data_IF_198181113512
#
_entry.id   IF_198181113512
#
_cell.length_a   1.000
_cell.length_b   1.000
_cell.length_c   1.000
_cell.angle_alpha   90.00
_cell.angle_beta   90.00
_cell.angle_gamma   90.00
#
_symmetry.space_group_name_H-M   'P 1'
#
loop_
_entity.id
_entity.type
_entity.pdbx_description
1 polymer ?
#
# COMPACT_ATOMS: atom_id res chain seq x y z
N UNK A 1 12.55 13.96 2.94
CA UNK A 1 13.38 13.52 3.57
C UNK A 1 13.79 11.77 3.29
N UNK A 2 14.52 11.38 3.18
CA UNK A 2 14.35 9.38 2.31
C UNK A 2 13.61 9.80 0.81
N UNK A 3 14.14 10.92 0.29
CA UNK A 3 12.86 11.01 -1.25
C UNK A 3 13.58 9.56 -1.91
N UNK A 4 14.75 9.10 -1.92
CA UNK A 4 15.07 7.57 -2.83
C UNK A 4 14.51 6.47 -2.61
N UNK A 5 13.76 6.91 -1.51
CA UNK A 5 13.22 5.48 -1.46
C UNK A 5 11.89 5.08 -2.19
N UNK A 6 11.61 3.71 -2.30
CA UNK A 6 10.68 3.21 -3.01
C UNK A 6 9.23 4.07 -2.92
N UNK A 7 8.93 3.97 -1.38
CA UNK A 7 7.39 4.47 -1.38
C UNK A 7 7.79 5.83 -0.85
N UNK A 8 8.83 7.05 -1.10
CA UNK A 8 8.78 7.91 -0.59
C UNK A 8 9.21 8.72 -2.27
N UNK A 9 9.48 7.91 -3.52
CA UNK A 9 9.68 8.59 -4.69
C UNK A 9 8.52 8.76 -5.13
N UNK A 10 7.99 7.35 -5.15
CA UNK A 10 6.70 7.31 -5.38
C UNK A 10 4.79 8.41 -4.98
N UNK A 11 5.47 8.76 -3.87
CA UNK A 11 4.56 9.70 -2.85
C UNK A 11 4.81 10.99 -3.51
N UNK A 12 6.36 10.93 -3.72
CA UNK A 12 6.86 12.39 -4.49
C UNK A 12 6.22 13.14 -5.34
N UNK A 13 6.25 11.85 -6.47
CA UNK A 13 5.67 12.06 -7.96
C UNK A 13 4.21 12.32 -7.99
N UNK A 14 3.48 11.31 -6.71
CA UNK A 14 1.95 11.67 -6.96
C UNK A 14 1.90 13.22 -6.13
N UNK A 15 2.46 13.55 -5.09
CA UNK A 15 2.27 14.80 -4.58
C UNK A 15 2.44 16.14 -6.06
N UNK A 16 3.40 16.05 -6.67
CA UNK A 16 3.76 17.03 -7.57
C UNK A 16 2.86 16.67 -8.65
N UNK A 17 2.55 15.79 -9.05
CA UNK A 17 1.50 15.48 -10.10
C UNK A 17 -0.24 16.21 -9.47
N UNK A 18 -0.15 16.40 -8.25
CA UNK A 18 -1.46 17.09 -7.81
C UNK A 18 -1.09 18.79 -7.88
N UNK A 19 0.45 18.97 -8.06
CA UNK A 19 0.55 20.73 -8.47
C UNK A 19 1.62 21.07 -7.02
N UNK A 20 1.91 20.53 -6.13
CA UNK A 20 2.56 20.85 -4.73
C UNK A 20 4.19 20.77 -5.38
N UNK A 21 5.00 21.75 -4.90
CA UNK A 21 6.15 22.00 -5.02
C UNK A 21 6.74 20.88 -3.79
N UNK A 22 7.83 19.84 -5.03
CA UNK A 22 8.08 19.08 -4.12
C UNK A 22 10.28 19.17 -4.29
N UNK A 23 10.69 19.35 -3.05
CA UNK A 23 12.00 18.88 -3.12
C UNK A 23 12.09 17.82 -2.09
N UNK A 24 13.75 17.25 -1.96
CA UNK A 24 13.89 16.04 -1.55
C UNK A 24 15.35 16.30 -0.81
N UNK A 25 15.62 14.89 -0.20
CA UNK A 25 17.23 14.63 0.20
C UNK A 25 17.06 13.13 0.64
N UNK A 26 18.41 12.58 0.42
CA UNK A 26 18.60 11.21 1.04
C UNK A 26 19.56 11.08 1.20
N UNK A 27 20.46 9.79 2.05
CA UNK A 27 22.03 9.68 1.58
C UNK A 27 22.52 9.14 0.61
N UNK A 28 21.85 8.75 0.07
CA UNK A 28 22.43 8.06 -0.92
C UNK A 28 21.93 8.39 -2.41
N UNK A 29 22.46 8.59 -3.49
CA UNK A 29 22.06 8.53 -4.89
C UNK A 29 21.22 7.70 -5.54
N UNK A 30 19.92 7.23 -5.30
CA UNK A 30 19.38 6.05 -6.02
C UNK A 30 18.98 5.76 -7.24
N UNK A 31 18.34 4.67 -7.58
CA UNK A 31 17.65 4.49 -9.04
C UNK A 31 16.55 5.34 -9.14
N UNK A 32 15.67 5.59 -7.83
CA UNK A 32 14.50 6.37 -7.56
C UNK A 32 15.09 7.70 -7.68
N UNK A 33 15.74 8.07 -7.20
CA UNK A 33 16.11 9.39 -7.53
C UNK A 33 16.39 9.59 -9.45
N UNK A 34 17.15 9.33 -9.61
CA UNK A 34 16.94 9.37 -11.23
C UNK A 34 15.43 9.25 -12.03
N UNK A 35 14.48 8.73 -11.66
CA UNK A 35 13.06 8.45 -12.00
C UNK A 35 12.12 9.63 -11.07
N UNK A 36 12.45 10.45 -10.33
CA UNK A 36 11.90 11.83 -9.88
C UNK A 36 12.61 12.68 -10.46
N UNK A 37 13.76 13.15 -10.62
CA UNK A 37 14.43 14.37 -11.48
C UNK A 37 13.71 14.84 -12.92
N UNK A 38 12.97 13.92 -13.78
CA UNK A 38 12.67 14.24 -15.01
C UNK A 38 11.71 15.15 -14.55
N UNK A 39 10.80 15.44 -13.06
CA UNK A 39 9.57 15.71 -12.70
C UNK A 39 10.00 17.43 -12.28
N UNK A 40 11.31 17.72 -12.46
CA UNK A 40 11.84 18.56 -12.00
C UNK A 40 11.75 18.97 -10.51
N UNK A 41 11.73 18.07 -9.82
CA UNK A 41 11.98 17.51 -8.35
C UNK A 41 13.65 17.83 -7.62
N UNK A 42 13.68 18.98 -7.10
CA UNK A 42 14.93 19.59 -6.67
C UNK A 42 15.23 18.44 -5.46
N UNK A 43 16.61 17.80 -5.65
CA UNK A 43 17.29 16.86 -4.81
C UNK A 43 19.07 17.42 -3.96
N UNK A 44 18.83 17.21 -2.98
CA UNK A 44 20.52 17.20 -2.00
C UNK A 44 20.51 16.07 -1.22
N UNK A 45 21.91 15.78 -1.45
CA UNK A 45 22.54 14.63 -0.57
C UNK A 45 22.43 14.47 0.54
N UNK A 46 23.01 13.70 1.14
CA UNK A 46 23.12 13.90 3.38
C UNK A 46 21.81 14.29 3.57
N UNK A 47 21.78 14.50 5.15
CA UNK A 47 20.57 14.92 5.80
C UNK A 47 21.00 16.62 6.67
N UNK A 48 20.91 17.47 6.51
CA UNK A 48 21.28 18.52 7.35
C UNK A 48 20.25 19.75 7.58
N UNK A 49 19.86 20.03 8.62
CA UNK A 49 19.06 21.44 8.88
C UNK A 49 19.50 22.40 8.09
N UNK A 50 20.29 22.51 7.27
CA UNK A 50 20.66 23.71 6.24
C UNK A 50 19.96 23.54 5.30
N UNK A 51 18.87 22.13 4.88
CA UNK A 51 17.60 22.04 4.01
C UNK A 51 17.07 22.90 4.13
N UNK A 52 16.31 23.00 5.54
CA UNK A 52 15.23 23.94 5.87
C UNK A 52 15.67 25.78 5.44
N UNK A 53 16.90 25.88 5.11
CA UNK A 53 17.37 27.10 4.68
C UNK A 53 16.95 27.42 3.29
N UNK A 54 17.73 26.34 2.44
CA UNK A 54 17.77 26.02 1.02
C UNK A 54 16.06 26.08 0.94
N UNK A 55 15.52 24.76 1.12
CA UNK A 55 13.93 24.40 0.80
C UNK A 55 13.20 25.31 1.19
N UNK A 56 12.90 25.82 1.81
CA UNK A 56 12.34 26.86 2.89
C UNK A 56 10.62 25.80 2.97
N UNK A 57 10.59 24.65 3.11
CA UNK A 57 9.65 24.23 3.45
C UNK A 57 8.29 24.17 4.30
N UNK A 58 7.02 24.11 3.83
CA UNK A 58 6.23 24.63 4.71
C UNK A 58 5.70 23.03 5.20
N UNK A 59 6.42 21.77 4.52
CA UNK A 59 5.72 20.70 5.57
C UNK A 59 7.59 19.83 5.23
N UNK A 60 7.48 18.70 6.20
CA UNK A 60 8.80 17.53 5.89
C UNK A 60 7.97 16.13 5.99
N UNK A 61 7.97 15.60 5.34
CA UNK A 61 7.28 13.86 4.86
C UNK A 61 8.99 13.21 5.23
N UNK A 62 8.75 11.95 6.39
CA UNK A 62 9.95 11.47 6.17
C UNK A 62 9.44 9.74 6.01
N UNK A 63 10.62 9.26 5.95
CA UNK A 63 10.18 7.81 5.98
C UNK A 63 10.51 6.68 7.38
N UNK A 64 9.72 5.90 7.55
CA UNK A 64 10.23 5.13 8.51
C UNK A 64 11.57 4.71 8.73
N UNK A 65 12.68 4.96 8.02
CA UNK A 65 13.56 4.43 7.97
C UNK A 65 14.59 5.88 8.98
N UNK A 66 14.31 7.19 9.02
CA UNK A 66 14.50 7.75 9.40
C UNK A 66 14.31 8.45 10.44
N UNK A 67 15.31 8.22 12.11
CA UNK A 67 15.07 8.19 13.13
C UNK A 67 14.09 9.94 13.66
N UNK A 68 13.28 9.72 14.25
CA UNK A 68 12.74 11.03 15.17
C UNK A 68 13.71 12.30 15.56
N UNK A 69 14.60 11.90 16.02
CA UNK A 69 15.80 12.46 16.73
C UNK A 69 16.75 13.51 15.40
N UNK A 70 16.56 13.39 14.01
CA UNK A 70 17.46 13.54 13.08
C UNK A 70 17.51 15.51 13.13
N UNK A 71 18.63 15.76 13.31
CA UNK A 71 18.62 17.03 13.56
C UNK A 71 17.82 18.23 12.67
N UNK A 72 18.01 17.53 11.34
CA UNK A 72 16.63 18.27 10.24
C UNK A 72 15.19 17.93 10.77
N UNK A 73 14.66 16.91 11.47
CA UNK A 73 13.51 17.39 12.04
C UNK A 73 13.12 17.86 13.17
N UNK A 74 14.40 17.88 14.78
CA UNK A 74 14.87 18.27 15.18
C UNK A 74 14.39 20.33 14.96
N UNK A 75 15.51 20.40 13.90
CA UNK A 75 15.47 22.38 14.14
C UNK A 75 14.03 22.34 13.53
N UNK A 76 13.23 21.83 12.40
CA UNK A 76 12.04 21.59 11.84
C UNK A 76 10.79 21.97 12.77
N UNK A 77 10.98 21.17 13.66
CA UNK A 77 9.86 21.39 14.95
C UNK A 77 9.91 22.46 15.99
N UNK A 78 11.22 22.96 15.92
CA UNK A 78 11.58 23.79 16.33
C UNK A 78 11.39 25.08 15.92
N UNK A 79 11.63 25.17 14.25
CA UNK A 79 10.85 26.42 13.35
C UNK A 79 9.10 26.29 13.62
N UNK A 80 8.86 25.35 13.72
CA UNK A 80 7.18 25.28 13.52
C UNK A 80 6.94 24.74 12.43
N UNK A 81 7.32 23.67 11.50
CA UNK A 81 7.56 23.26 10.36
C UNK A 81 6.60 22.15 10.57
N UNK A 82 5.76 22.28 9.84
CA UNK A 82 4.83 20.71 9.71
C UNK A 82 5.60 19.54 9.73
N UNK A 83 5.20 18.04 10.65
CA UNK A 83 6.31 17.30 10.11
C UNK A 83 5.25 16.05 9.81
N UNK A 84 5.12 15.43 8.83
CA UNK A 84 4.49 14.43 8.78
C UNK A 84 5.31 13.00 8.37
N UNK A 85 4.77 12.19 9.12
CA UNK A 85 5.30 10.26 8.40
C UNK A 85 4.49 10.04 6.76
N UNK A 86 5.36 9.12 5.93
CA UNK A 86 5.05 9.12 4.52
C UNK A 86 3.77 8.25 4.66
N UNK A 87 3.54 7.28 5.63
CA UNK A 87 1.83 7.20 5.97
C UNK A 87 0.67 7.78 6.28
N UNK A 88 0.95 8.90 6.95
CA UNK A 88 -0.16 9.62 7.21
C UNK A 88 -0.19 10.81 5.55
N UNK A 89 0.26 11.11 5.15
CA UNK A 89 0.51 11.79 3.48
C UNK A 89 -0.03 10.38 2.59
N UNK A 90 0.26 9.44 2.53
CA UNK A 90 -0.18 8.60 1.78
C UNK A 90 -1.76 8.03 2.02
N UNK A 91 -2.00 8.05 3.27
CA UNK A 91 -3.42 7.84 3.77
C UNK A 91 -4.29 9.16 3.30
N UNK A 92 -4.16 10.53 3.41
CA UNK A 92 -4.64 11.52 2.90
C UNK A 92 -4.84 11.11 1.03
N UNK A 93 -3.94 10.83 0.98
CA UNK A 93 -4.04 10.72 -1.02
C UNK A 93 -5.57 9.17 -0.83
N UNK A 94 -5.12 8.33 -0.28
CA UNK A 94 -6.18 7.37 -0.46
C UNK A 94 -7.54 7.57 -0.13
N UNK A 95 -7.57 7.87 0.92
CA UNK A 95 -8.78 8.21 1.67
C UNK A 95 -9.66 9.22 1.29
N UNK A 96 -9.10 9.98 0.35
CA UNK A 96 -9.98 11.21 -0.78
C UNK A 96 -10.38 10.00 -1.90
N UNK A 97 -10.12 9.22 -2.38
CA UNK A 97 -10.12 7.96 -2.76
C UNK A 97 -11.12 6.82 -2.44
N UNK A 98 -11.98 5.71 -3.49
CA UNK A 98 -12.27 4.42 -3.15
C UNK A 98 -10.59 3.88 -3.30
N UNK A 99 -10.46 3.77 -1.65
CA UNK A 99 -8.89 3.09 -1.88
C UNK A 99 -9.56 1.52 -1.67
N UNK A 100 -8.13 0.79 -2.63
CA UNK A 100 -8.41 -0.70 -2.45
C UNK A 100 -6.82 -0.58 -1.68
N UNK A 101 -6.32 -1.15 -0.35
CA UNK A 101 -5.41 -1.37 0.14
C UNK A 101 -4.65 -3.07 0.08
N UNK A 102 -3.70 -3.10 -0.19
CA UNK A 102 -3.52 -4.38 -0.14
C UNK A 102 -2.49 -4.60 0.45
N UNK A 103 -2.67 -5.39 1.98
CA UNK A 103 -1.82 -5.70 2.84
C UNK A 103 -1.39 -6.86 2.82
N UNK A 104 -0.68 -7.55 3.95
CA UNK A 104 -0.17 -9.19 4.27
C UNK A 104 1.04 -9.13 4.28
N UNK A 105 2.41 -10.00 4.86
CA UNK A 105 3.59 -10.38 5.14
C UNK A 105 4.01 -9.70 3.29
N UNK A 106 3.34 -11.43 2.40
CA UNK A 106 4.38 -11.42 1.22
C UNK A 106 3.14 -11.25 0.24
N UNK A 107 3.60 -10.71 -1.16
CA UNK A 107 2.96 -10.62 -2.15
C UNK A 107 1.96 -9.75 -2.48
N UNK A 108 2.37 -8.36 -1.72
CA UNK A 108 1.62 -7.29 -1.79
C UNK A 108 1.56 -6.29 -3.24
N UNK A 109 2.95 -6.49 -3.17
CA UNK A 109 2.97 -5.77 -4.72
C UNK A 109 2.68 -6.29 -6.10
N UNK A 110 3.01 -7.72 -6.48
CA UNK A 110 2.44 -8.65 -7.64
C UNK A 110 0.74 -8.33 -7.27
N UNK A 111 0.35 -8.78 -5.88
CA UNK A 111 -0.96 -8.46 -5.76
C UNK A 111 -1.74 -6.95 -6.27
N UNK A 112 -1.08 -5.85 -5.62
CA UNK A 112 -1.71 -4.28 -6.05
C UNK A 112 -1.18 -3.75 -7.28
N UNK A 113 -0.53 -4.44 -7.84
CA UNK A 113 0.42 -4.67 -9.18
C UNK A 113 -0.66 -5.17 -10.24
N UNK A 114 -1.01 -6.45 -10.14
CA UNK A 114 -1.89 -6.85 -11.14
C UNK A 114 -3.69 -5.99 -10.94
N UNK A 115 -4.26 -5.64 -9.22
CA UNK A 115 -5.21 -4.91 -9.38
C UNK A 115 -5.02 -3.52 -10.20
N UNK A 116 -3.94 -2.98 -9.93
CA UNK A 116 -3.81 -1.60 -10.99
C UNK A 116 -3.87 -2.08 -12.47
N UNK A 117 -3.28 -2.63 -12.89
CA UNK A 117 -3.27 -3.11 -14.55
C UNK A 117 -4.72 -3.12 -15.05
N UNK A 118 -5.17 -4.08 -14.53
CA UNK A 118 -7.03 -4.48 -14.37
C UNK A 118 -7.55 -3.34 -14.67
N UNK A 119 -7.33 -2.69 -13.54
CA UNK A 119 -8.61 -1.44 -13.27
C UNK A 119 -7.66 -0.07 -14.35
N UNK A 120 -7.17 -0.22 -14.79
CA UNK A 120 -6.24 0.38 -16.00
C UNK A 120 -6.96 -0.10 -17.40
N UNK A 121 -6.44 -1.34 -17.61
CA UNK A 121 -7.06 -2.31 -18.96
C UNK A 121 -8.67 -2.05 -19.53
N UNK A 122 -9.11 -1.87 -17.71
CA UNK A 122 -10.64 -1.77 -17.56
C UNK A 122 -11.31 -0.08 -18.11
N UNK A 123 -10.21 0.71 -18.53
CA UNK A 123 -10.35 2.18 -18.81
C UNK A 123 -10.95 2.86 -17.53
N UNK A 124 -10.68 2.14 -16.21
CA UNK A 124 -11.20 3.00 -14.72
C UNK A 124 -10.03 3.94 -14.27
N UNK A 125 -8.59 4.15 -15.29
CA UNK A 125 -7.40 5.35 -15.12
C UNK A 125 -7.28 5.58 -13.32
N UNK A 126 -6.97 4.30 -12.40
CA UNK A 126 -6.77 3.89 -10.93
C UNK A 126 -5.52 5.43 -10.99
N UNK A 127 -5.03 5.64 -9.76
CA UNK A 127 -4.17 6.24 -8.96
C UNK A 127 -3.35 4.75 -8.57
N UNK A 128 -2.76 4.51 -8.48
CA UNK A 128 -1.57 3.74 -7.81
C UNK A 128 0.07 4.34 -6.92
N UNK A 129 0.09 3.41 -5.89
CA UNK A 129 1.27 3.97 -5.21
C UNK A 129 1.91 2.49 -4.42
N UNK A 130 2.76 2.14 -5.04
CA UNK A 130 3.08 0.44 -5.00
C UNK A 130 4.65 0.58 -4.43
N UNK A 131 5.49 -0.27 -3.68
CA UNK A 131 6.54 -0.01 -3.15
C UNK A 131 7.94 -0.28 -3.95
N UNK A 132 7.22 -1.56 -5.31
CA UNK A 132 8.08 -1.67 -6.58
C UNK A 132 7.41 -1.02 -7.42
N UNK A 133 8.34 -1.52 -8.68
CA UNK A 133 7.67 -0.76 -10.04
C UNK A 133 6.72 -1.61 -10.81
N UNK A 134 5.76 -1.55 -11.76
CA UNK A 134 5.07 -1.78 -12.24
C UNK A 134 5.63 -0.95 -13.51
N UNK A 135 5.82 -2.27 -14.45
CA UNK A 135 6.55 -2.05 -15.50
C UNK A 135 6.05 -1.14 -16.58
N UNK A 136 4.46 -1.72 -16.62
CA UNK A 136 3.20 -0.99 -17.23
C UNK A 136 2.92 0.42 -17.44
N UNK A 137 3.10 0.17 -16.24
CA UNK A 137 2.57 1.86 -15.79
C UNK A 137 3.72 3.12 -16.13
N UNK A 138 4.79 2.35 -16.28
CA UNK A 138 6.24 3.36 -16.51
C UNK A 138 6.97 4.07 -14.89
N UNK A 139 6.49 2.91 -13.80
CA UNK A 139 7.24 3.47 -12.44
C UNK A 139 6.52 2.47 -11.50
N UNK A 140 6.40 3.05 -10.09
CA UNK A 140 6.03 2.48 -8.74
C UNK A 140 4.76 3.42 -8.27
N UNK A 141 4.75 4.84 -8.85
CA UNK A 141 3.25 5.67 -8.78
C UNK A 141 2.44 5.94 -9.73
N UNK A 142 1.58 6.08 -9.82
CA UNK A 142 0.73 6.72 -11.65
C UNK A 142 -0.08 7.87 -10.43
N UNK A 143 -0.53 9.07 -10.82
CA UNK A 143 -1.84 10.07 -10.59
C UNK A 143 -3.13 9.35 -11.59
N UNK A 144 -4.17 8.89 -11.38
CA UNK A 144 -4.81 8.55 -12.30
C UNK A 144 -6.17 9.80 -12.09
N UNK A 145 -7.00 9.79 -13.36
CA UNK A 145 -8.02 10.66 -12.63
C UNK A 145 -9.58 10.01 -12.54
N UNK A 146 -9.40 8.17 -12.69
CA UNK A 146 -10.50 7.86 -12.09
C UNK A 146 -10.76 7.83 -10.27
N UNK A 147 -11.74 7.63 -10.25
CA UNK A 147 -11.91 7.49 -8.59
C UNK A 147 -11.41 6.35 -7.85
N UNK A 148 -10.54 5.79 -8.65
CA UNK A 148 -9.81 4.16 -7.59
C UNK A 148 -8.41 4.54 -6.81
N UNK A 149 -7.78 3.86 -6.13
CA UNK A 149 -6.50 4.15 -5.59
C UNK A 149 -6.38 3.19 -5.34
N UNK A 150 -5.11 2.25 -5.47
CA UNK A 150 -4.30 0.53 -5.29
C UNK A 150 -3.25 1.41 -4.85
N UNK A 151 -3.03 0.96 -3.16
CA UNK A 151 -2.12 1.11 -2.61
C UNK A 151 -1.22 -0.24 -1.74
N UNK A 152 -0.15 -0.50 -1.98
CA UNK A 152 0.39 -1.40 -0.88
C UNK A 152 0.03 -0.79 0.25
N UNK A 153 -0.36 -1.16 1.50
CA UNK A 153 0.01 -0.97 2.95
C UNK A 153 0.51 -2.14 3.70
N UNK A 154 1.70 -1.71 4.42
CA UNK A 154 2.73 -2.22 5.33
C UNK A 154 1.85 -2.06 6.69
N UNK A 155 2.09 -3.06 7.88
CA UNK A 155 1.65 -3.47 8.70
C UNK A 155 3.27 -2.85 9.90
N UNK A 156 4.56 -2.89 9.28
CA UNK A 156 5.37 -2.79 9.70
C UNK A 156 5.76 -1.28 10.78
N UNK A 157 4.86 -0.31 10.76
CA UNK A 157 5.21 0.94 11.19
C UNK A 157 3.69 1.13 12.17
N UNK A 158 2.39 0.18 12.20
CA UNK A 158 0.95 0.17 12.54
C UNK A 158 0.48 1.64 12.08
N UNK A 159 0.73 2.25 10.89
CA UNK A 159 -0.12 2.84 10.32
C UNK A 159 -1.80 2.58 9.56
N UNK A 160 -1.90 1.05 9.58
CA UNK A 160 -3.09 0.53 9.23
C UNK A 160 -4.36 1.48 9.38
N UNK A 161 -4.51 1.97 11.04
CA UNK A 161 -5.63 2.75 11.37
C UNK A 161 -5.49 4.30 10.61
N UNK A 162 -4.80 4.39 9.93
CA UNK A 162 -4.79 5.49 8.91
C UNK A 162 -5.61 5.66 7.66
N UNK A 163 -5.91 4.34 7.68
CA UNK A 163 -6.64 3.90 6.06
C UNK A 163 -7.37 3.50 5.76
N UNK A 164 -8.64 4.19 5.90
CA UNK A 164 -9.73 3.60 5.73
C UNK A 164 -10.22 2.98 3.73
N UNK A 165 -9.94 1.76 3.93
CA UNK A 165 -10.30 0.96 2.15
C UNK A 165 -11.22 0.82 2.59
N UNK A 166 -11.90 1.06 0.82
CA UNK A 166 -13.17 0.66 0.21
C UNK A 166 -12.95 -0.47 -0.18
N UNK A 167 -12.11 -1.14 -0.32
CA UNK A 167 -11.67 -2.82 -0.94
C UNK A 167 -10.28 -3.13 -0.05
N UNK A 168 -10.24 -3.69 1.22
CA UNK A 168 -9.20 -4.44 2.13
C UNK A 168 -8.99 -5.59 1.72
N UNK A 169 -7.99 -5.76 1.56
CA UNK A 169 -6.77 -7.15 0.89
C UNK A 169 -5.98 -7.30 1.67
N UNK A 170 -6.35 -8.91 2.31
CA UNK A 170 -5.08 -9.01 2.97
C UNK A 170 -4.78 -10.77 2.50
N UNK A 171 -2.98 -10.83 2.21
CA UNK A 171 -2.66 -11.75 0.96
C UNK A 171 -2.65 -13.03 2.12
N UNK A 172 -1.77 -12.71 3.15
CA UNK A 172 -1.20 -13.65 4.49
C UNK A 172 -0.80 -13.00 5.56
N UNK A 173 -0.44 -13.34 6.40
CA UNK A 173 0.17 -12.40 7.70
C UNK A 173 1.17 -14.11 8.70
N UNK A 174 2.84 -13.24 8.33
CA UNK A 174 3.40 -14.05 9.17
C UNK A 174 3.81 -13.31 10.69
N UNK A 175 5.05 -13.66 11.40
CA UNK A 175 5.38 -12.97 12.33
C UNK A 175 6.65 -12.09 11.81
N UNK A 176 6.95 -11.42 10.76
CA UNK A 176 8.15 -10.54 10.20
C UNK A 176 8.96 -9.66 10.84
N UNK A 177 8.01 -8.88 11.77
CA UNK A 177 8.15 -7.55 12.18
C UNK A 177 8.28 -7.81 13.46
N UNK A 178 9.40 -8.46 14.02
CA UNK A 178 9.10 -8.66 15.67
C UNK A 178 9.48 -7.25 16.29
N UNK A 179 9.85 -6.50 15.88
CA UNK A 179 10.60 -5.19 16.43
C UNK A 179 9.48 -3.85 16.62
N UNK A 180 8.62 -4.62 15.65
CA UNK A 180 7.16 -3.96 16.05
C UNK A 180 5.92 -4.20 16.92
N UNK A 181 5.86 -5.64 16.90
CA UNK A 181 5.08 -6.55 16.72
C UNK A 181 5.81 -7.62 18.03
N UNK A 182 5.27 -7.50 19.10
CA UNK A 182 5.89 -8.28 19.99
C UNK A 182 5.62 -9.79 20.21
N UNK A 183 4.00 -10.30 18.92
CA UNK A 183 3.53 -11.82 19.05
C UNK A 183 2.91 -11.99 17.74
N UNK A 184 2.74 -12.90 17.40
CA UNK A 184 1.99 -13.11 16.29
C UNK A 184 0.62 -12.73 16.71
N UNK A 185 0.03 -12.99 17.54
CA UNK A 185 -1.18 -12.67 17.87
C UNK A 185 -1.49 -10.82 18.02
N UNK A 186 -0.53 -10.12 18.37
CA UNK A 186 -0.38 -8.70 18.01
C UNK A 186 -0.17 -8.02 16.75
N UNK A 187 -0.02 -9.29 15.65
CA UNK A 187 0.37 -8.87 14.35
C UNK A 187 -1.36 -9.02 13.54
N UNK A 188 -1.75 -10.30 14.01
CA UNK A 188 -3.47 -10.37 13.89
C UNK A 188 -4.31 -9.04 14.07
N UNK A 189 -4.03 -9.05 15.17
CA UNK A 189 -4.86 -7.91 15.45
C UNK A 189 -4.65 -6.45 15.19
N UNK A 190 -3.86 -6.35 14.39
CA UNK A 190 -3.36 -5.24 13.50
C UNK A 190 -4.11 -5.58 11.79
N UNK A 191 -4.06 -6.20 11.64
CA UNK A 191 -5.07 -7.05 10.27
C UNK A 191 -6.63 -6.76 10.64
N UNK A 192 -6.77 -7.17 11.93
CA UNK A 192 -8.28 -7.30 12.05
C UNK A 192 -8.43 -5.81 12.16
N UNK A 193 -7.84 -4.80 13.08
CA UNK A 193 -8.27 -3.42 12.73
C UNK A 193 -8.11 -2.47 11.34
N UNK A 194 -7.25 -3.13 10.13
CA UNK A 194 -7.21 -2.72 8.82
C UNK A 194 -8.80 -3.30 7.84
N UNK A 195 -9.48 -4.16 8.32
CA UNK A 195 -9.78 -4.67 8.07
C UNK A 195 -11.54 -4.65 8.19
N UNK A 196 -11.37 -3.62 9.77
CA UNK A 196 -12.14 -3.38 10.35
C UNK A 196 -12.52 -1.57 9.93
N UNK A 197 -11.74 -1.09 9.74
CA UNK A 197 -11.47 0.41 9.60
C UNK A 197 -11.93 0.87 7.89
N UNK A 198 -12.37 -0.16 7.49
CA UNK A 198 -12.99 0.32 6.14
C UNK A 198 -14.43 0.88 6.07
N UNK A 199 -14.22 1.77 4.59
CA UNK A 199 -15.81 2.39 5.06
C UNK A 199 -17.24 2.05 4.74
N UNK A 200 -17.95 2.41 5.25
CA UNK A 200 -19.29 1.76 4.89
C UNK A 200 -19.57 1.37 3.84
N UNK A 201 -20.20 0.07 2.97
CA UNK A 201 -20.46 -0.46 1.97
C UNK A 201 -18.89 -0.61 1.73
N UNK A 202 -17.84 -0.76 2.67
CA UNK A 202 -16.72 -1.47 1.53
C UNK A 202 -16.34 -2.84 1.72
N UNK A 203 -16.05 -3.74 0.95
CA UNK A 203 -15.33 -5.06 1.01
C UNK A 203 -14.13 -5.56 1.59
N UNK A 204 -14.45 -6.56 2.35
CA UNK A 204 -12.86 -7.17 3.00
C UNK A 204 -12.65 -8.50 1.84
N UNK A 205 -11.30 -9.17 1.65
CA UNK A 205 -11.07 -9.82 0.93
C UNK A 205 -10.02 -10.98 1.51
N UNK A 206 -9.71 -11.66 2.18
CA UNK A 206 -8.86 -12.51 2.82
C UNK A 206 -8.35 -13.84 2.43
N UNK A 207 -7.37 -14.05 2.73
CA UNK A 207 -6.94 -15.78 1.71
C UNK A 207 -7.48 -16.52 2.86
N UNK A 208 -8.26 -17.76 2.07
CA UNK A 208 -8.55 -18.96 3.03
C UNK A 208 -7.73 -19.80 4.30
N UNK A 209 -6.11 -19.30 4.02
CA UNK A 209 -5.72 -19.94 4.92
C UNK A 209 -5.54 -18.73 6.25
N UNK A 210 -5.56 -17.41 6.00
CA UNK A 210 -6.20 -16.26 7.14
C UNK A 210 -7.81 -16.45 7.83
N UNK A 211 -8.89 -17.16 7.59
CA UNK A 211 -9.65 -17.48 7.57
C UNK A 211 -9.46 -18.45 8.96
N UNK A 212 -8.94 -19.65 8.46
CA UNK A 212 -8.44 -20.98 9.59
C UNK A 212 -8.03 -20.63 10.65
N UNK A 213 -7.12 -19.67 10.64
CA UNK A 213 -6.29 -18.75 12.13
C UNK A 213 -7.43 -17.54 12.77
N UNK A 214 -7.97 -17.31 12.48
CA UNK A 214 -8.83 -16.27 12.94
C UNK A 214 -10.39 -16.81 13.23
N UNK A 215 -10.59 -18.16 12.97
CA UNK A 215 -11.82 -18.83 12.95
C UNK A 215 -12.86 -18.36 14.30
N UNK A 216 -12.33 -17.93 15.51
CA UNK A 216 -13.22 -17.31 16.59
C UNK A 216 -13.47 -16.29 16.54
N UNK A 217 -12.88 -15.17 16.17
CA UNK A 217 -12.85 -13.95 16.16
C UNK A 217 -13.53 -12.76 15.04
N UNK A 218 -13.45 -14.03 14.01
CA UNK A 218 -14.18 -12.81 12.30
C UNK A 218 -15.62 -12.78 12.41
N UNK A 219 -16.19 -13.72 12.66
CA UNK A 219 -17.58 -13.95 12.83
C UNK A 219 -18.87 -13.07 13.06
N UNK A 220 -18.17 -12.54 14.24
CA UNK A 220 -19.49 -11.06 14.42
C UNK A 220 -18.96 -10.16 12.80
N UNK A 221 -17.71 -10.06 12.69
CA UNK A 221 -17.50 -9.31 11.48
C UNK A 221 -17.98 -8.82 10.20
N UNK A 222 -17.94 -10.25 9.58
CA UNK A 222 -18.44 -10.80 8.39
C UNK A 222 -19.83 -11.31 8.14
N UNK A 223 -20.77 -10.21 8.96
CA UNK A 223 -22.21 -10.58 8.85
C UNK A 223 -23.00 -9.87 8.27
N UNK A 224 -21.68 -8.64 7.47
CA UNK A 224 -22.58 -7.91 6.54
C UNK A 224 -22.13 -8.53 4.82
N UNK A 225 -22.97 -9.43 4.57
CA UNK A 225 -22.29 -9.27 3.01
C UNK A 225 -20.56 -9.84 2.55
N UNK A 226 -19.97 -10.66 2.88
CA UNK A 226 -19.06 -11.41 2.26
C UNK A 226 -19.17 -12.10 1.37
N UNK A 227 -18.05 -11.33 0.49
CA UNK A 227 -18.04 -12.07 -1.20
C UNK A 227 -16.40 -13.25 -0.39
N UNK A 228 -17.15 -14.19 -0.54
CA UNK A 228 -16.36 -15.54 0.27
C UNK A 228 -15.09 -16.09 -0.94
N UNK A 229 -14.23 -16.68 -0.46
CA UNK A 229 -12.98 -16.75 -1.28
C UNK A 229 -13.17 -18.55 -1.18
N UNK A 230 -13.07 -19.16 -2.56
CA UNK A 230 -13.33 -20.29 -2.51
C UNK A 230 -12.19 -21.48 -2.17
N UNK A 231 -12.77 -22.29 -1.37
CA UNK A 231 -11.51 -22.84 -0.77
C UNK A 231 -10.46 -24.00 -1.58
N UNK A 232 -9.08 -23.58 -1.01
CA UNK A 232 -8.10 -24.60 -2.17
C UNK A 232 -8.46 -26.01 -1.83
N UNK A 233 -8.52 -27.23 -3.26
CA UNK A 233 -8.34 -28.31 -2.85
C UNK A 233 -7.26 -28.61 -1.59
N UNK A 234 -7.98 -29.22 -0.35
CA UNK A 234 -7.48 -30.12 0.39
C UNK A 234 -6.59 -31.48 -0.20
N UNK A 235 -5.64 -31.49 -0.28
CA UNK A 235 -4.65 -32.93 -1.02
C UNK A 235 -3.42 -32.47 -0.73
N UNK A 236 -2.91 -33.21 0.62
CA UNK A 236 -1.90 -34.28 0.62
C UNK A 236 -1.29 -34.02 2.13
N UNK A 237 -1.31 -35.10 3.27
CA UNK A 237 -0.83 -34.91 4.34
C UNK A 237 1.14 -35.80 4.05
N UNK A 238 1.91 -34.68 4.72
CA UNK A 238 3.11 -34.71 5.66
C UNK A 238 4.20 -35.35 4.71
N UNK A 239 5.20 -34.51 4.83
CA UNK A 239 6.82 -35.20 4.53
C UNK A 239 7.27 -33.66 4.46
N UNK A 240 8.58 -33.92 5.53
CA UNK A 240 9.94 -33.07 5.12
C UNK A 240 10.23 -32.01 3.96
N UNK A 241 10.48 -30.36 4.90
CA UNK A 241 11.64 -30.16 3.99
C UNK A 241 11.52 -29.46 2.19
N UNK A 242 10.99 -27.96 2.28
CA UNK A 242 11.92 -27.52 1.25
C UNK A 242 10.74 -28.11 -0.22
N UNK A 243 9.73 -26.88 -0.89
CA UNK A 243 9.72 -26.53 -2.39
C UNK A 243 8.73 -25.37 -2.04
N UNK A 244 8.56 -24.40 -2.42
CA UNK A 244 7.93 -23.40 -2.79
C UNK A 244 7.32 -24.02 -4.56
N UNK A 245 6.61 -23.10 -4.89
CA UNK A 245 5.47 -22.89 -6.36
C UNK A 245 4.75 -24.59 -6.03
N UNK A 246 3.68 -24.10 -6.42
CA UNK A 246 2.86 -24.17 -7.99
C UNK A 246 1.93 -22.50 -8.15
N UNK A 247 1.99 -21.44 -8.81
CA UNK A 247 1.12 -20.91 -9.42
C UNK A 247 -0.10 -21.44 -10.00
N UNK A 248 -1.18 -21.74 -9.28
CA UNK A 248 -2.71 -21.72 -9.85
C UNK A 248 -3.06 -20.97 -10.52
N UNK A 249 -3.61 -20.71 -11.69
CA UNK A 249 -4.02 -19.49 -12.75
C UNK A 249 -5.95 -19.37 -12.44
N UNK A 250 -6.49 -20.77 -12.36
CA UNK A 250 -7.61 -20.93 -11.64
C UNK A 250 -7.99 -20.15 -10.39
N UNK A 251 -7.58 -19.87 -9.56
CA UNK A 251 -7.50 -19.36 -8.04
C UNK A 251 -7.48 -18.30 -8.82
N UNK A 252 -6.84 -17.54 -9.10
CA UNK A 252 -6.27 -16.03 -9.83
C UNK A 252 -7.09 -15.48 -10.40
N UNK A 253 -7.89 -16.09 -11.27
CA UNK A 253 -9.38 -15.64 -12.00
C UNK A 253 -10.49 -15.63 -11.94
N UNK A 254 -10.64 -16.99 -10.19
CA UNK A 254 -11.32 -16.20 -9.58
C UNK A 254 -11.46 -15.12 -8.28
N UNK A 255 -10.52 -14.84 -8.10
CA UNK A 255 -9.83 -13.34 -6.99
C UNK A 255 -10.21 -12.38 -8.34
N UNK A 256 -9.54 -12.02 -9.26
CA UNK A 256 -9.86 -10.87 -10.31
C UNK A 256 -11.38 -10.81 -10.37
N UNK A 257 -12.05 -12.10 -10.40
CA UNK A 257 -13.60 -11.85 -10.91
C UNK A 257 -14.28 -11.14 -9.45
N UNK A 258 -14.11 -12.03 -8.29
CA UNK A 258 -14.83 -11.24 -7.24
C UNK A 258 -14.76 -9.97 -7.19
N UNK A 259 -12.92 -9.63 -7.41
CA UNK A 259 -12.77 -8.40 -7.47
C UNK A 259 -13.49 -7.37 -8.11
N UNK A 260 -13.55 -7.53 -9.47
CA UNK A 260 -14.00 -6.70 -10.52
C UNK A 260 -15.41 -6.50 -10.22
N UNK A 261 -16.37 -7.82 -9.54
CA UNK A 261 -17.32 -7.50 -9.25
C UNK A 261 -17.60 -6.64 -8.03
N UNK A 262 -16.52 -6.79 -7.02
CA UNK A 262 -16.58 -5.66 -5.90
C UNK A 262 -16.50 -4.09 -6.28
N UNK A 263 -15.60 -4.32 -6.83
CA UNK A 263 -15.36 -2.81 -7.78
C UNK A 263 -16.27 -1.94 -8.79
N UNK A 264 -17.35 -2.82 -9.32
CA UNK A 264 -18.06 -2.45 -10.13
C UNK A 264 -19.17 -3.02 -10.25
N UNK A 265 -19.88 -2.59 -9.01
CA UNK A 265 -21.42 -3.52 -9.04
C UNK A 265 -22.07 -3.34 -10.03
N UNK A 266 -22.99 -4.02 -10.38
CA UNK A 266 -23.48 -3.70 -11.93
C UNK A 266 -23.14 -4.44 -13.29
N UNK A 267 -21.89 -4.49 -13.77
CA UNK A 267 -21.75 -4.62 -14.61
C UNK A 267 -20.74 -5.94 -14.22
N UNK A 268 -21.43 -6.76 -15.65
CA UNK A 268 -21.24 -8.32 -16.16
C UNK A 268 -19.39 -8.13 -16.58
N UNK A 269 -18.78 -9.16 -15.79
CA UNK A 269 -17.19 -9.30 -16.04
C UNK A 269 -17.10 -10.18 -17.37
N UNK A 270 -18.20 -10.34 -18.22
CA UNK A 270 -18.21 -11.13 -19.32
C UNK A 270 -17.98 -9.83 -20.44
N UNK A 271 -17.94 -8.79 -20.26
CA UNK A 271 -17.80 -7.51 -21.51
C UNK A 271 -16.56 -6.83 -21.31
N UNK A 272 -15.57 -7.55 -20.77
CA UNK A 272 -14.00 -7.39 -20.60
C UNK A 272 -13.10 -7.98 -21.76
N UNK A 273 -13.73 -8.75 -22.68
CA UNK A 273 -12.68 -9.16 -23.49
C UNK A 273 -12.80 -7.93 -24.30
N UNK A 274 -11.90 -7.84 -25.46
CA UNK A 274 -11.58 -6.94 -26.26
C UNK A 274 -12.13 -7.61 -27.75
#
# INVERSE_FOLDING_TARGET
MGIGGAGMSGLALLLRQIGMKISGCDVSHTYYINKISPHGIEFTLGHDKEHLDRFKPDAIVFSSAIPSETEELVEAARRGIRIFKRAEVLSWLFNMRKGIGVAGTHGKTTTASMIGLILESAGLDPSVAIGGEICDIGGNAKLGQGAHMVAELDESDGSFELFRPHVAIVTNADWDHVDYYPSFSSVLKAYERFLSNREPGGAAMESTTFLTLLQPVLLPILSGSPLRWPPRPLGHSRGQRGAFSTWDPSVHLKWIYSMITAITPGRSPLLWAP
#
